data_IF_257589580402
#
_entry.id   IF_257589580402
#
_cell.length_a   1.000
_cell.length_b   1.000
_cell.length_c   1.000
_cell.angle_alpha   90.00
_cell.angle_beta   90.00
_cell.angle_gamma   90.00
#
_symmetry.space_group_name_H-M   'P 1'
#
loop_
_entity.id
_entity.type
_entity.pdbx_description
1 polymer ?
#
# COMPACT_ATOMS: atom_id res chain seq x y z
N UNK A 1 52.56 13.49 -43.17
CA UNK A 1 52.74 12.44 -44.07
C UNK A 1 51.92 11.15 -43.27
N UNK A 2 50.95 10.83 -43.49
CA UNK A 2 49.57 9.80 -42.98
C UNK A 2 50.25 9.04 -42.29
N UNK A 3 49.64 8.38 -40.66
CA UNK A 3 50.17 7.04 -40.37
C UNK A 3 48.63 6.43 -40.21
N UNK A 4 49.20 5.19 -40.31
CA UNK A 4 47.73 4.26 -41.16
C UNK A 4 47.43 3.65 -39.42
N UNK A 5 46.06 3.51 -39.53
CA UNK A 5 45.27 2.13 -39.19
C UNK A 5 45.75 1.06 -38.17
N UNK A 6 45.16 0.77 -37.28
CA UNK A 6 44.50 -0.26 -36.58
C UNK A 6 43.91 -0.57 -35.59
N UNK A 7 42.21 -0.46 -36.17
CA UNK A 7 41.72 -1.74 -35.55
C UNK A 7 41.62 -2.33 -34.32
N UNK A 8 40.05 -2.65 -33.94
CA UNK A 8 39.89 -3.32 -32.83
C UNK A 8 39.79 -2.47 -31.49
N UNK A 9 38.42 -2.34 -30.99
CA UNK A 9 37.42 -3.66 -30.56
C UNK A 9 35.50 -3.16 -30.69
N UNK A 10 35.09 -3.84 -31.13
CA UNK A 10 33.84 -3.75 -30.95
C UNK A 10 33.44 -4.09 -29.03
N UNK A 11 32.93 -3.08 -28.78
CA UNK A 11 32.96 -2.58 -27.76
C UNK A 11 31.36 -2.98 -27.91
N UNK A 12 30.77 -4.06 -27.90
CA UNK A 12 29.60 -4.87 -27.68
C UNK A 12 29.40 -4.13 -26.04
N UNK A 13 28.47 -3.22 -25.80
CA UNK A 13 27.87 -2.31 -24.87
C UNK A 13 26.58 -3.81 -25.01
N UNK A 14 27.16 -4.28 -23.94
CA UNK A 14 25.92 -5.28 -23.57
C UNK A 14 25.02 -3.80 -22.82
N UNK A 15 23.81 -3.54 -23.01
CA UNK A 15 23.15 -3.25 -22.35
C UNK A 15 22.30 -3.79 -21.57
N UNK A 16 22.92 -4.32 -20.61
CA UNK A 16 22.20 -4.97 -19.43
C UNK A 16 21.59 -3.74 -18.60
N UNK A 17 20.18 -4.17 -19.13
CA UNK A 17 19.32 -3.51 -18.61
C UNK A 17 18.75 -4.46 -17.54
N UNK A 18 19.42 -4.30 -16.37
CA UNK A 18 18.88 -4.25 -15.20
C UNK A 18 17.39 -3.78 -14.69
N UNK A 19 16.58 -4.81 -15.13
CA UNK A 19 14.97 -4.19 -14.93
C UNK A 19 14.88 -4.13 -13.74
N UNK A 20 14.84 -3.17 -12.96
CA UNK A 20 15.20 -2.93 -11.28
C UNK A 20 13.61 -2.32 -11.01
N UNK A 21 13.09 -3.32 -10.36
CA UNK A 21 11.91 -3.14 -10.56
C UNK A 21 11.67 -1.33 -8.86
N UNK A 22 10.74 -0.71 -9.62
CA UNK A 22 10.61 0.60 -9.07
C UNK A 22 9.48 0.04 -7.29
N UNK A 23 9.72 0.76 -6.43
CA UNK A 23 9.04 0.90 -5.61
C UNK A 23 7.44 1.07 -5.48
N UNK A 24 7.11 1.40 -7.10
CA UNK A 24 5.79 1.89 -7.08
C UNK A 24 5.14 0.39 -7.69
N UNK A 25 5.98 -0.60 -8.25
CA UNK A 25 5.40 -1.81 -8.59
C UNK A 25 5.45 -2.75 -7.78
N UNK A 26 5.53 -2.16 -6.72
CA UNK A 26 5.81 -3.24 -5.63
C UNK A 26 5.01 -2.59 -4.42
N UNK A 27 4.27 -1.78 -4.02
CA UNK A 27 3.58 -0.88 -3.57
C UNK A 27 1.88 -0.54 -4.13
N UNK A 28 1.05 -0.52 -3.41
CA UNK A 28 -0.37 0.71 -3.34
C UNK A 28 -0.74 0.93 -2.58
N UNK A 29 -0.92 2.53 -2.54
CA UNK A 29 -1.35 3.72 -1.84
C UNK A 29 -2.95 3.89 -1.68
N UNK A 30 -3.28 3.57 -1.03
CA UNK A 30 -5.34 3.46 -0.27
C UNK A 30 -4.96 4.62 0.62
N UNK A 31 -6.43 5.09 0.50
CA UNK A 31 -6.71 5.88 2.21
C UNK A 31 -7.65 5.02 3.52
N UNK A 32 -7.03 5.57 4.54
CA UNK A 32 -7.22 4.63 5.40
C UNK A 32 -9.02 3.98 5.39
N UNK A 33 -9.84 4.90 4.96
CA UNK A 33 -11.06 4.48 4.47
C UNK A 33 -11.49 2.90 3.94
N UNK A 34 -10.39 3.07 3.17
CA UNK A 34 -10.53 1.39 1.97
C UNK A 34 -10.06 0.23 2.49
N UNK A 35 -10.02 0.30 4.39
CA UNK A 35 -10.12 -1.17 5.04
C UNK A 35 -11.30 -0.94 5.97
N UNK A 36 -12.20 -0.32 5.43
CA UNK A 36 -13.25 -0.24 6.39
C UNK A 36 -13.45 0.89 7.37
N UNK A 37 -14.49 0.83 8.36
CA UNK A 37 -14.71 1.50 9.80
C UNK A 37 -13.63 0.99 10.52
N UNK A 38 -13.31 2.51 11.72
CA UNK A 38 -12.14 2.02 11.86
C UNK A 38 -12.21 1.25 13.29
N UNK A 39 -13.72 0.85 13.43
CA UNK A 39 -13.85 0.15 14.40
C UNK A 39 -13.42 -1.83 13.79
N UNK A 40 -13.24 -1.86 12.63
CA UNK A 40 -12.93 -2.78 12.00
C UNK A 40 -11.12 -2.93 11.67
N UNK A 41 -10.72 -1.86 11.09
CA UNK A 41 -9.66 -1.61 10.58
C UNK A 41 -8.46 -1.38 11.77
N UNK A 42 -8.85 -0.95 12.58
CA UNK A 42 -8.23 -0.41 13.79
C UNK A 42 -7.47 -1.57 14.59
N UNK A 43 -7.36 -2.43 14.00
CA UNK A 43 -6.23 -3.41 14.69
C UNK A 43 -5.00 -3.73 13.59
N UNK A 44 -5.21 -3.54 12.54
CA UNK A 44 -4.47 -3.49 11.56
C UNK A 44 -3.54 -2.74 11.45
N UNK A 45 -4.32 -1.28 11.22
CA UNK A 45 -3.95 -0.15 11.19
C UNK A 45 -3.77 1.09 11.88
N UNK A 46 -4.13 0.64 13.34
CA UNK A 46 -4.38 1.92 14.42
C UNK A 46 -5.70 2.71 14.23
N UNK A 47 -5.61 3.62 14.82
CA UNK A 47 -6.28 4.73 14.87
C UNK A 47 -6.85 5.95 13.18
N UNK A 48 -7.71 6.26 13.11
CA UNK A 48 -8.17 6.98 12.10
C UNK A 48 -7.52 8.16 11.95
N UNK A 49 -6.59 9.01 13.02
CA UNK A 49 -6.26 10.08 13.01
C UNK A 49 -4.81 9.51 13.16
N UNK A 50 -3.91 11.15 13.01
CA UNK A 50 -2.10 11.08 13.00
C UNK A 50 -1.91 9.39 14.20
N UNK A 51 -0.97 8.89 13.47
CA UNK A 51 -0.50 8.16 14.31
C UNK A 51 0.09 8.19 15.80
N UNK A 52 1.02 9.66 15.41
CA UNK A 52 1.66 10.43 16.53
C UNK A 52 0.72 11.55 17.33
N UNK A 53 -0.43 11.41 17.37
CA UNK A 53 -1.47 11.88 18.45
C UNK A 53 -2.15 10.93 19.47
N UNK A 54 -1.91 11.57 20.81
CA UNK A 54 -2.48 10.55 21.73
C UNK A 54 -4.30 9.98 21.42
N UNK A 55 -4.89 11.11 20.46
CA UNK A 55 -6.14 11.35 20.79
C UNK A 55 -6.47 11.70 19.23
N UNK A 56 -7.81 11.80 18.57
CA UNK A 56 -8.59 12.26 17.85
C UNK A 56 -8.84 14.22 18.23
N UNK A 57 -9.35 14.60 17.04
CA UNK A 57 -10.06 16.18 17.33
C UNK A 57 -10.87 16.14 17.97
N UNK A 58 -11.49 17.02 18.70
CA UNK A 58 -12.60 17.48 19.30
C UNK A 58 -13.58 17.38 18.53
N UNK A 59 -13.53 18.05 17.00
CA UNK A 59 -14.17 18.22 16.56
C UNK A 59 -13.92 17.03 15.10
N UNK A 60 -15.07 16.35 14.71
CA UNK A 60 -14.86 15.75 13.20
C UNK A 60 -13.98 16.19 12.02
N UNK A 61 -13.45 15.74 11.47
CA UNK A 61 -12.80 16.34 10.38
C UNK A 61 -11.96 14.73 9.91
N UNK A 62 -11.60 14.34 8.75
CA UNK A 62 -10.84 13.56 8.08
C UNK A 62 -9.67 13.71 7.82
N UNK A 63 -8.65 12.68 8.35
CA UNK A 63 -6.97 13.00 8.39
C UNK A 63 -6.94 12.18 7.08
N UNK A 64 -5.74 12.52 6.40
CA UNK A 64 -5.49 12.03 5.40
C UNK A 64 -4.23 10.94 5.60
N UNK A 65 -4.57 10.19 6.44
CA UNK A 65 -3.69 9.08 6.56
C UNK A 65 -3.82 7.95 5.55
N UNK A 66 -2.80 7.68 4.62
CA UNK A 66 -2.87 7.07 3.27
C UNK A 66 -1.87 5.08 4.21
N UNK A 67 -2.44 4.54 3.62
CA UNK A 67 -2.08 2.76 3.82
C UNK A 67 -1.29 2.53 2.33
N UNK A 68 -0.23 2.12 2.75
CA UNK A 68 1.24 1.38 1.83
C UNK A 68 0.75 0.31 1.88
N UNK A 69 0.16 -0.63 0.97
CA UNK A 69 0.08 -2.22 1.24
C UNK A 69 1.37 -2.21 0.11
N UNK A 70 2.35 -3.49 1.05
CA UNK A 70 3.39 -3.56 -0.10
C UNK A 70 3.87 -5.06 -0.14
N UNK A 71 4.49 -5.38 -0.95
CA UNK A 71 4.95 -7.12 -1.34
C UNK A 71 6.21 -6.49 -1.81
N UNK A 72 7.48 -7.44 -1.35
CA UNK A 72 9.26 -7.56 -1.98
C UNK A 72 9.94 -6.20 -1.71
N UNK A 73 9.09 -5.55 -0.70
CA UNK A 73 9.71 -4.17 0.12
C UNK A 73 10.45 -4.29 1.53
N UNK A 74 11.56 -3.75 1.08
CA UNK A 74 12.02 -3.43 2.56
C UNK A 74 11.74 -1.83 3.10
N UNK A 75 11.89 -1.96 4.62
CA UNK A 75 11.34 -1.01 5.60
C UNK A 75 11.91 0.44 4.90
N UNK A 76 13.17 0.28 4.54
CA UNK A 76 13.75 1.42 4.15
C UNK A 76 13.59 2.10 3.02
N UNK A 77 13.10 0.99 1.67
CA UNK A 77 12.64 1.65 0.50
C UNK A 77 11.60 2.59 0.89
N UNK A 78 10.41 2.08 1.45
CA UNK A 78 9.15 2.61 2.10
C UNK A 78 9.39 3.74 2.78
N UNK A 79 9.79 3.27 3.82
CA UNK A 79 10.42 5.04 4.29
C UNK A 79 10.95 6.38 3.60
N UNK A 80 11.92 5.74 2.78
CA UNK A 80 12.22 6.83 2.00
C UNK A 80 11.62 7.23 0.51
N UNK A 81 10.42 6.52 0.37
CA UNK A 81 8.90 6.96 -0.74
C UNK A 81 8.33 7.54 -0.49
N UNK A 82 7.50 6.89 1.00
CA UNK A 82 6.87 7.46 1.75
C UNK A 82 6.19 7.95 3.53
N UNK A 83 7.20 8.69 3.69
CA UNK A 83 7.99 9.21 4.48
C UNK A 83 6.67 9.43 5.66
N UNK A 84 6.87 8.99 6.86
CA UNK A 84 6.15 9.54 8.25
C UNK A 84 6.47 11.37 8.42
N UNK A 85 5.59 12.00 8.12
CA UNK A 85 6.33 13.47 8.45
C UNK A 85 5.36 14.25 9.09
N UNK A 86 5.39 14.75 10.74
CA UNK A 86 4.29 15.26 11.14
C UNK A 86 4.15 16.74 10.75
N UNK A 87 5.54 17.34 10.76
CA UNK A 87 5.53 18.67 10.08
C UNK A 87 4.98 18.76 8.90
N UNK A 88 4.96 18.09 7.66
CA UNK A 88 3.51 17.91 6.92
C UNK A 88 2.34 16.75 6.53
N UNK A 89 2.31 16.73 8.04
CA UNK A 89 0.78 16.39 8.18
C UNK A 89 1.26 14.78 6.89
N UNK A 90 2.17 14.31 7.12
CA UNK A 90 2.15 13.14 6.56
C UNK A 90 2.21 11.34 7.25
N UNK A 91 1.18 10.91 6.90
CA UNK A 91 0.96 9.83 8.10
C UNK A 91 0.88 8.36 6.87
N UNK A 92 2.22 8.03 6.64
CA UNK A 92 1.97 6.73 5.94
C UNK A 92 1.94 5.66 6.63
N UNK A 93 0.72 4.35 6.51
CA UNK A 93 1.05 3.05 7.45
C UNK A 93 1.39 2.00 6.64
N UNK A 94 2.63 1.46 6.86
CA UNK A 94 2.89 -0.05 5.98
C UNK A 94 2.23 -1.03 6.25
N UNK A 95 1.71 -1.87 5.14
CA UNK A 95 0.89 -3.10 5.80
C UNK A 95 1.48 -4.03 4.54
N UNK A 96 1.75 -5.14 4.68
CA UNK A 96 2.77 -6.61 4.52
C UNK A 96 1.20 -6.67 3.90
N UNK A 97 1.70 -7.22 2.20
CA UNK A 97 0.45 -8.03 1.31
C UNK A 97 -0.18 -8.56 1.87
N UNK A 98 0.34 -10.36 2.34
CA UNK A 98 -0.03 -10.83 2.85
C UNK A 98 -1.14 -10.60 4.15
N UNK A 99 -0.50 -9.87 5.02
CA UNK A 99 -1.85 -9.02 6.27
C UNK A 99 -2.95 -8.32 5.65
N UNK A 100 -2.60 -7.88 4.37
CA UNK A 100 -3.98 -7.27 4.11
C UNK A 100 -4.66 -7.90 3.13
N UNK A 101 -4.07 -9.32 2.95
CA UNK A 101 -4.89 -9.93 1.89
C UNK A 101 -5.75 -10.96 3.22
N UNK A 102 -5.07 -11.41 3.85
CA UNK A 102 -6.10 -12.39 5.21
C UNK A 102 -7.04 -11.11 5.87
N UNK A 103 -6.53 -9.84 6.09
CA UNK A 103 -7.56 -9.06 7.12
C UNK A 103 -8.55 -8.60 5.82
N UNK A 104 -8.77 -8.24 4.38
CA UNK A 104 -9.88 -8.36 3.78
C UNK A 104 -10.49 -9.85 3.11
N UNK A 105 -10.08 -11.04 3.62
CA UNK A 105 -10.74 -12.00 3.29
C UNK A 105 -11.13 -12.72 4.86
N UNK A 106 -10.55 -12.72 5.84
CA UNK A 106 -11.73 -12.46 7.18
C UNK A 106 -12.63 -11.33 7.25
N UNK A 107 -12.44 -10.05 7.11
CA UNK A 107 -13.86 -9.26 7.17
C UNK A 107 -14.80 -9.11 5.94
N UNK A 108 -14.77 -9.90 4.89
CA UNK A 108 -15.53 -10.22 4.02
C UNK A 108 -16.73 -11.00 4.08
N UNK A 109 -15.89 -11.98 4.92
CA UNK A 109 -16.56 -13.63 5.56
C UNK A 109 -17.18 -13.15 6.84
N UNK A 110 -16.55 -12.04 7.77
CA UNK A 110 -17.57 -11.70 8.85
C UNK A 110 -18.51 -10.92 8.71
N UNK A 111 -18.20 -9.97 7.54
CA UNK A 111 -19.59 -9.07 6.90
C UNK A 111 -20.71 -10.31 6.64
N UNK A 112 -20.32 -10.86 5.68
CA UNK A 112 -21.56 -11.43 5.01
C UNK A 112 -22.41 -12.53 6.26
N UNK A 113 -21.19 -13.05 7.17
CA UNK A 113 -22.26 -14.05 7.89
C UNK A 113 -23.17 -13.15 8.85
N UNK A 114 -22.57 -11.97 9.48
CA UNK A 114 -23.34 -10.79 10.05
C UNK A 114 -24.44 -10.07 9.04
N UNK A 115 -24.52 -10.37 7.92
CA UNK A 115 -25.50 -9.97 7.03
C UNK A 115 -26.43 -11.18 7.19
N UNK A 116 -26.20 -12.06 7.06
CA UNK A 116 -26.76 -13.45 6.84
C UNK A 116 -28.04 -13.57 8.63
N UNK A 117 -27.25 -13.61 9.48
CA UNK A 117 -28.04 -13.21 10.64
C UNK A 117 -28.67 -12.16 10.73
N UNK A 118 -29.14 -11.43 10.22
CA UNK A 118 -29.78 -9.79 9.70
C UNK A 118 -29.46 -8.37 10.42
N UNK A 119 -28.18 -8.66 10.65
CA UNK A 119 -27.39 -7.16 10.38
C UNK A 119 -27.24 -6.70 8.95
N UNK A 120 -28.12 -5.55 9.41
CA UNK A 120 -27.99 -4.43 7.80
C UNK A 120 -26.12 -3.94 7.75
N UNK A 121 -25.82 -4.51 6.83
CA UNK A 121 -24.28 -3.97 6.21
C UNK A 121 -24.30 -3.30 5.36
N UNK A 122 -24.99 -3.05 4.65
CA UNK A 122 -24.82 -2.45 3.56
C UNK A 122 -24.25 -2.92 2.12
N UNK A 123 -23.28 -1.95 1.66
CA UNK A 123 -22.64 -2.71 0.08
C UNK A 123 -21.11 -2.77 1.58
N UNK A 124 -21.02 -3.30 2.51
CA UNK A 124 -19.65 -2.79 2.93
C UNK A 124 -18.56 -4.24 2.56
N UNK A 125 -19.53 -5.30 2.30
CA UNK A 125 -18.68 -6.54 1.36
C UNK A 125 -18.28 -6.63 0.48
N UNK A 126 -18.70 -6.13 -0.37
CA UNK A 126 -18.61 -5.67 -1.73
C UNK A 126 -17.38 -4.16 -1.36
N UNK A 127 -17.50 -3.52 -1.32
CA UNK A 127 -16.47 -2.54 -1.10
C UNK A 127 -15.04 -3.29 -0.77
N UNK A 128 -15.00 -4.01 0.41
CA UNK A 128 -14.01 -4.78 1.01
C UNK A 128 -13.57 -5.61 -0.21
N UNK A 129 -14.33 -6.31 -0.97
CA UNK A 129 -13.49 -7.36 -2.27
C UNK A 129 -13.19 -6.30 -3.19
N UNK A 130 -14.13 -5.34 -3.81
CA UNK A 130 -13.04 -4.16 -4.47
C UNK A 130 -12.10 -3.59 -4.04
N UNK A 131 -11.70 -3.70 -3.03
CA UNK A 131 -10.33 -2.83 -2.66
C UNK A 131 -9.11 -3.91 -2.51
N UNK A 132 -9.98 -5.31 -2.09
CA UNK A 132 -8.85 -6.49 -1.85
C UNK A 132 -8.65 -6.79 -3.46
N UNK A 133 -9.36 -6.96 -4.44
CA UNK A 133 -9.12 -6.59 -5.62
C UNK A 133 -8.47 -6.40 -6.22
N UNK A 134 -8.07 -4.58 -6.19
CA UNK A 134 -7.85 -3.97 -6.62
C UNK A 134 -6.04 -3.73 -5.97
N UNK A 135 -5.81 -4.03 -4.53
CA UNK A 135 -4.60 -4.79 -4.23
C UNK A 135 -4.12 -5.96 -5.06
N UNK A 136 -4.31 -7.38 -4.91
CA UNK A 136 -4.04 -8.17 -6.09
C UNK A 136 -3.92 -7.82 -7.27
N UNK A 137 -4.78 -6.77 -8.01
CA UNK A 137 -3.88 -6.55 -8.99
C UNK A 137 -3.06 -6.21 -9.35
N UNK A 138 -2.92 -5.22 -8.34
CA UNK A 138 -1.60 -4.05 -8.12
C UNK A 138 -0.30 -4.89 -8.19
N UNK A 139 -0.62 -5.50 -7.44
CA UNK A 139 0.46 -6.69 -6.37
C UNK A 139 0.69 -7.97 -6.48
N UNK A 140 -0.14 -8.57 -8.15
CA UNK A 140 0.27 -10.11 -8.65
C UNK A 140 1.51 -10.24 -9.46
N UNK A 141 2.25 -9.23 -9.64
CA UNK A 141 3.60 -9.69 -10.61
C UNK A 141 4.59 -10.85 -9.66
#
# INVERSE_FOLDING_TARGET
MKQILLIVIASVFLISGCTQSSIEDKTVVLPYKAFGPPSMSGHLLGVEWFQWQSHGDSRPREYPVKVVVYKDASLEELEAAYPIDEALEKDFRYVEYTAAINYFDKNVHEVEEMAKEGYPMGNLSNELEETKSLIVKALSN
#
